data_IF_981472979050
#
_entry.id   IF_981472979050
#
_cell.length_a   1.000
_cell.length_b   1.000
_cell.length_c   1.000
_cell.angle_alpha   90.00
_cell.angle_beta   90.00
_cell.angle_gamma   90.00
#
_symmetry.space_group_name_H-M   'P 1'
#
loop_
_entity.id
_entity.type
_entity.pdbx_description
1 polymer ?
#
# COMPACT_ATOMS: atom_id res chain seq x y z
N UNK A 1 -23.21 -25.66 19.16
CA UNK A 1 -23.22 -26.38 18.08
C UNK A 1 -23.23 -25.54 16.90
N UNK A 2 -22.51 -25.26 16.00
CA UNK A 2 -22.38 -25.26 14.49
C UNK A 2 -21.31 -24.25 14.27
N UNK A 3 -19.83 -24.71 14.37
CA UNK A 3 -19.04 -23.63 14.40
C UNK A 3 -18.46 -24.33 13.34
N UNK A 4 -18.45 -24.94 12.06
CA UNK A 4 -17.40 -25.88 11.03
C UNK A 4 -18.03 -26.36 9.85
N UNK A 5 -18.20 -25.24 9.09
CA UNK A 5 -18.57 -25.33 8.15
C UNK A 5 -17.92 -23.86 6.76
N UNK A 6 -17.08 -22.98 7.55
CA UNK A 6 -16.96 -22.33 6.41
C UNK A 6 -15.58 -22.48 5.54
N UNK A 7 -14.90 -23.57 6.89
CA UNK A 7 -12.93 -24.15 5.94
C UNK A 7 -13.55 -25.24 4.67
N UNK A 8 -14.55 -25.66 4.40
CA UNK A 8 -14.76 -26.36 3.36
C UNK A 8 -15.21 -26.13 2.13
N UNK A 9 -14.41 -26.69 0.54
CA UNK A 9 -15.05 -25.83 -0.64
C UNK A 9 -16.61 -26.31 -0.86
N UNK A 10 -17.52 -25.70 -1.15
CA UNK A 10 -18.74 -25.91 -1.73
C UNK A 10 -19.11 -27.12 -2.82
N UNK A 11 -18.01 -26.39 -3.62
CA UNK A 11 -17.74 -27.55 -4.86
C UNK A 11 -16.49 -28.22 -5.12
N UNK A 12 -16.79 -29.65 -5.16
CA UNK A 12 -15.81 -30.37 -5.49
C UNK A 12 -15.03 -30.64 -6.90
N UNK A 13 -13.90 -31.32 -6.80
CA UNK A 13 -13.26 -30.89 -7.50
C UNK A 13 -14.13 -32.17 -8.75
N UNK A 14 -14.22 -31.91 -10.30
CA UNK A 14 -14.82 -32.21 -11.21
C UNK A 14 -16.16 -31.86 -11.25
N UNK A 15 -16.81 -30.69 -10.29
CA UNK A 15 -18.05 -30.36 -10.78
C UNK A 15 -18.04 -29.68 -11.95
N UNK A 16 -18.99 -29.01 -13.15
CA UNK A 16 -19.32 -28.58 -14.41
C UNK A 16 -20.07 -27.90 -13.67
N UNK A 17 -19.82 -26.27 -14.32
CA UNK A 17 -21.04 -25.07 -14.22
C UNK A 17 -20.67 -24.99 -15.57
N UNK A 18 -21.70 -25.16 -16.16
CA UNK A 18 -22.41 -25.35 -17.59
C UNK A 18 -20.93 -25.87 -18.52
N UNK A 19 -19.88 -25.20 -19.28
CA UNK A 19 -18.58 -25.74 -19.78
C UNK A 19 -17.39 -26.12 -19.20
N UNK A 20 -17.75 -25.62 -17.63
CA UNK A 20 -16.35 -25.50 -17.02
C UNK A 20 -16.27 -26.74 -16.16
N UNK A 21 -15.33 -26.92 -15.98
CA UNK A 21 -14.84 -28.18 -15.08
C UNK A 21 -14.00 -27.27 -13.90
N UNK A 22 -14.21 -27.32 -12.36
CA UNK A 22 -13.55 -27.17 -11.48
C UNK A 22 -12.27 -28.02 -11.38
N UNK A 23 -11.45 -27.37 -11.39
CA UNK A 23 -10.04 -28.62 -11.19
C UNK A 23 -8.89 -28.10 -10.01
N UNK A 24 -9.83 -27.09 -9.25
CA UNK A 24 -8.94 -26.48 -7.78
C UNK A 24 -9.48 -25.54 -7.12
N UNK A 25 -10.02 -25.37 -5.96
CA UNK A 25 -10.00 -24.32 -4.92
C UNK A 25 -8.95 -23.13 -5.29
N UNK A 26 -9.07 -22.30 -5.23
CA UNK A 26 -7.92 -21.07 -5.28
C UNK A 26 -7.88 -20.43 -3.79
N UNK A 27 -9.47 -20.10 -3.25
CA UNK A 27 -9.71 -19.51 -2.44
C UNK A 27 -11.03 -19.58 -1.39
N UNK A 28 -11.14 -19.81 -0.89
CA UNK A 28 -12.48 -20.11 0.69
C UNK A 28 -12.36 -18.62 1.38
N UNK A 29 -13.32 -17.44 1.36
CA UNK A 29 -13.71 -16.49 2.35
C UNK A 29 -15.07 -16.45 2.63
N UNK A 30 -15.68 -15.40 3.86
CA UNK A 30 -16.79 -14.98 3.60
C UNK A 30 -17.51 -14.51 2.86
N UNK A 31 -16.71 -13.92 1.47
CA UNK A 31 -17.30 -13.24 0.44
C UNK A 31 -17.64 -14.40 -0.78
N UNK A 32 -17.18 -15.54 -0.68
CA UNK A 32 -17.44 -16.22 -1.32
C UNK A 32 -16.31 -16.98 -1.65
N UNK A 33 -16.45 -18.26 -2.94
CA UNK A 33 -15.20 -18.97 -3.21
C UNK A 33 -14.67 -18.57 -4.32
N UNK A 34 -13.08 -18.81 -4.55
CA UNK A 34 -12.77 -18.65 -5.80
C UNK A 34 -12.00 -20.49 -6.26
N UNK A 35 -12.28 -20.63 -7.56
CA UNK A 35 -12.17 -22.20 -8.09
C UNK A 35 -11.15 -22.01 -9.36
N UNK A 36 -10.26 -22.56 -9.81
CA UNK A 36 -9.84 -22.54 -11.04
C UNK A 36 -10.31 -23.67 -11.68
N UNK A 37 -11.09 -23.16 -12.62
CA UNK A 37 -11.88 -23.98 -13.76
C UNK A 37 -11.04 -24.64 -15.41
N UNK A 38 -11.53 -25.39 -15.69
CA UNK A 38 -11.05 -25.39 -17.12
C UNK A 38 -12.26 -25.71 -18.51
N UNK A 39 -12.38 -25.22 -19.05
CA UNK A 39 -13.55 -25.09 -20.32
C UNK A 39 -13.52 -26.35 -20.60
N UNK A 40 -13.94 -27.24 -20.80
CA UNK A 40 -14.10 -28.79 -21.30
C UNK A 40 -14.38 -28.73 -22.81
N UNK A 41 -14.02 -27.45 -23.95
CA UNK A 41 -14.16 -27.91 -25.02
C UNK A 41 -13.11 -26.92 -25.79
N UNK A 42 -12.59 -25.80 -25.07
CA UNK A 42 -11.38 -25.14 -25.46
C UNK A 42 -9.89 -25.49 -24.74
N UNK A 43 -10.44 -25.95 -23.67
CA UNK A 43 -8.90 -25.91 -22.39
C UNK A 43 -8.39 -25.01 -21.70
N UNK A 44 -8.80 -23.72 -22.32
CA UNK A 44 -8.64 -22.53 -21.46
C UNK A 44 -8.98 -22.83 -20.14
N UNK A 45 -8.04 -22.00 -19.65
CA UNK A 45 -8.25 -21.97 -18.14
C UNK A 45 -8.87 -20.58 -17.20
N UNK A 46 -9.81 -20.44 -16.43
CA UNK A 46 -10.47 -19.23 -15.41
C UNK A 46 -10.38 -19.45 -14.50
N UNK A 47 -10.61 -18.38 -13.84
CA UNK A 47 -10.79 -18.50 -12.38
C UNK A 47 -12.20 -18.20 -11.90
N UNK A 48 -13.43 -18.87 -11.28
CA UNK A 48 -14.96 -18.19 -11.05
C UNK A 48 -14.73 -18.37 -9.66
N UNK A 49 -15.62 -16.60 -9.30
CA UNK A 49 -15.64 -16.31 -8.15
C UNK A 49 -17.18 -16.56 -8.07
N UNK A 50 -17.51 -17.79 -7.22
CA UNK A 50 -19.12 -18.28 -6.56
C UNK A 50 -19.34 -17.71 -5.33
N UNK A 51 -20.77 -17.40 -5.68
CA UNK A 51 -21.05 -16.23 -4.48
C UNK A 51 -22.64 -16.65 -4.47
N UNK A 52 -22.81 -16.90 -3.51
CA UNK A 52 -24.58 -17.75 -3.13
C UNK A 52 -25.29 -16.45 -2.35
N UNK A 53 -26.40 -17.36 -3.55
CA UNK A 53 -27.85 -16.09 -2.29
C UNK A 53 -28.01 -16.50 -1.32
N UNK A 54 -28.38 -15.17 -0.84
CA UNK A 54 -28.57 -15.56 0.68
C UNK A 54 -29.87 -14.85 0.50
N UNK A 55 -31.57 -15.75 1.24
CA UNK A 55 -32.49 -15.58 1.19
C UNK A 55 -32.86 -14.08 1.49
N UNK A 56 -32.56 -13.33 2.57
CA UNK A 56 -32.44 -12.23 3.57
C UNK A 56 -32.42 -10.96 2.04
N UNK A 57 -33.55 -10.83 1.77
CA UNK A 57 -33.43 -10.37 0.61
C UNK A 57 -33.35 -8.93 1.05
N UNK A 58 -32.46 -8.19 0.47
CA UNK A 58 -32.17 -7.04 -0.31
C UNK A 58 -30.55 -5.75 0.00
N UNK A 59 -29.74 -6.58 0.99
CA UNK A 59 -28.51 -6.11 1.01
C UNK A 59 -27.20 -6.82 0.39
N UNK A 60 -27.29 -8.14 0.51
CA UNK A 60 -26.45 -9.28 -0.10
C UNK A 60 -26.73 -9.30 -1.56
N UNK A 61 -27.43 -9.31 -1.94
CA UNK A 61 -27.82 -9.21 -3.42
C UNK A 61 -27.28 -8.13 -4.14
N UNK A 62 -27.63 -6.88 -3.22
CA UNK A 62 -27.13 -5.35 -3.76
C UNK A 62 -25.85 -5.65 -3.68
N UNK A 63 -25.16 -5.83 -3.05
CA UNK A 63 -23.38 -5.69 -2.87
C UNK A 63 -22.92 -6.55 -3.81
N UNK A 64 -23.10 -7.85 -4.44
CA UNK A 64 -22.64 -8.91 -5.47
C UNK A 64 -23.02 -8.24 -6.71
N UNK A 65 -24.36 -7.49 -7.23
CA UNK A 65 -24.59 -6.85 -8.39
C UNK A 65 -23.79 -5.61 -8.98
N UNK A 66 -23.65 -4.86 -7.48
CA UNK A 66 -22.81 -3.86 -7.48
C UNK A 66 -21.26 -3.86 -7.91
N UNK A 67 -20.70 -5.11 -7.16
CA UNK A 67 -18.68 -6.26 -7.72
C UNK A 67 -19.37 -5.84 -9.04
N UNK A 68 -20.00 -6.95 -9.48
CA UNK A 68 -20.42 -6.98 -11.15
C UNK A 68 -20.29 -5.71 -12.13
N UNK A 69 -21.13 -4.82 -11.49
CA UNK A 69 -21.75 -3.72 -12.26
C UNK A 69 -20.40 -2.27 -12.52
N UNK A 70 -19.60 -2.60 -11.12
CA UNK A 70 -18.81 -1.57 -11.29
C UNK A 70 -17.36 -2.46 -11.60
N UNK A 71 -16.92 -3.77 -11.54
CA UNK A 71 -15.96 -4.31 -12.10
C UNK A 71 -16.25 -4.44 -14.02
N UNK A 72 -17.69 -4.74 -14.34
CA UNK A 72 -17.49 -4.86 -15.50
C UNK A 72 -17.28 -3.52 -16.29
N UNK A 73 -17.52 -1.98 -15.69
CA UNK A 73 -17.08 -0.73 -15.85
C UNK A 73 -15.73 -0.60 -16.54
N UNK A 74 -14.94 -1.76 -15.99
CA UNK A 74 -13.48 -1.14 -15.70
C UNK A 74 -12.53 -2.30 -16.80
N UNK A 75 -13.79 -3.77 -17.21
CA UNK A 75 -12.79 -4.61 -17.46
C UNK A 75 -12.49 -4.56 -19.09
N UNK A 76 -12.31 -3.32 -19.75
CA UNK A 76 -11.25 -2.32 -20.69
C UNK A 76 -9.81 -2.67 -20.48
N UNK A 77 -9.73 -2.00 -19.37
CA UNK A 77 -8.21 -1.37 -18.98
C UNK A 77 -7.17 -2.88 -19.13
N UNK A 78 -6.17 -2.94 -19.44
CA UNK A 78 -4.94 -4.18 -19.63
C UNK A 78 -4.35 -4.13 -18.28
N UNK A 79 -4.39 -3.38 -17.31
CA UNK A 79 -3.93 -3.87 -16.24
C UNK A 79 -5.40 -4.10 -15.02
N UNK A 80 -6.34 -4.17 -15.18
CA UNK A 80 -7.50 -4.57 -14.76
C UNK A 80 -8.02 -6.35 -15.31
N UNK A 81 -8.23 -7.16 -14.31
CA UNK A 81 -8.72 -8.43 -14.40
C UNK A 81 -10.02 -8.29 -15.41
N UNK A 82 -10.15 -9.18 -16.46
CA UNK A 82 -10.92 -9.03 -17.29
C UNK A 82 -12.53 -10.02 -16.82
N UNK A 83 -13.58 -9.53 -16.38
CA UNK A 83 -14.50 -10.64 -16.52
C UNK A 83 -14.88 -11.42 -18.61
N UNK A 84 -15.26 -12.11 -18.45
CA UNK A 84 -15.27 -13.26 -19.31
C UNK A 84 -16.64 -13.34 -19.26
N UNK A 85 -17.72 -13.72 -18.54
CA UNK A 85 -18.70 -13.84 -18.23
C UNK A 85 -19.50 -13.92 -16.85
N UNK A 86 -20.88 -14.09 -16.94
CA UNK A 86 -21.80 -13.95 -15.30
C UNK A 86 -22.56 -15.37 -15.71
N UNK A 87 -22.42 -15.87 -15.03
CA UNK A 87 -23.48 -17.09 -15.07
C UNK A 87 -24.52 -17.38 -13.46
N UNK A 88 -25.77 -17.22 -13.55
CA UNK A 88 -26.54 -16.98 -12.75
C UNK A 88 -27.74 -18.49 -12.67
N UNK A 89 -27.87 -18.87 -11.18
CA UNK A 89 -28.90 -19.99 -10.75
C UNK A 89 -29.93 -19.43 -10.21
N UNK A 90 -30.21 -20.21 -9.61
CA UNK A 90 -31.71 -19.92 -8.52
C UNK A 90 -30.55 -19.86 -6.98
N UNK A 91 -29.38 -20.25 -6.73
CA UNK A 91 -28.64 -20.10 -5.68
C UNK A 91 -27.42 -19.70 -5.77
N UNK A 92 -26.51 -19.61 -6.95
CA UNK A 92 -25.30 -18.93 -7.19
C UNK A 92 -25.40 -17.74 -8.00
N UNK A 93 -24.46 -16.70 -8.18
CA UNK A 93 -23.92 -16.04 -9.41
C UNK A 93 -22.07 -16.08 -9.57
N UNK A 94 -21.75 -17.12 -10.55
CA UNK A 94 -20.38 -17.70 -10.73
C UNK A 94 -19.93 -16.35 -11.57
N UNK A 95 -18.87 -15.54 -11.33
CA UNK A 95 -18.35 -14.56 -12.08
C UNK A 95 -17.34 -15.42 -12.82
N UNK A 96 -16.93 -15.66 -13.48
CA UNK A 96 -15.99 -15.87 -14.67
C UNK A 96 -15.14 -14.77 -15.21
N UNK A 97 -13.69 -14.99 -14.55
CA UNK A 97 -12.21 -13.85 -14.76
C UNK A 97 -11.35 -14.59 -15.28
N UNK A 98 -10.72 -13.84 -16.11
CA UNK A 98 -9.20 -14.55 -16.63
C UNK A 98 -8.40 -15.06 -15.30
N UNK A 99 -7.65 -16.21 -15.42
CA UNK A 99 -6.90 -16.76 -14.51
C UNK A 99 -5.40 -16.22 -14.63
N UNK A 100 -4.84 -15.94 -13.75
CA UNK A 100 -3.53 -15.19 -13.69
C UNK A 100 -2.54 -16.46 -12.94
N UNK A 101 -1.91 -17.30 -14.15
CA UNK A 101 -1.18 -18.18 -13.48
C UNK A 101 0.37 -18.11 -12.52
N UNK A 102 0.28 -16.84 -12.22
CA UNK A 102 1.46 -16.82 -11.51
C UNK A 102 1.20 -16.23 -10.25
N UNK A 103 0.14 -16.20 -9.85
CA UNK A 103 -0.40 -15.73 -8.29
C UNK A 103 -0.99 -14.41 -8.13
N UNK A 104 -0.61 -14.44 -6.80
CA UNK A 104 -0.84 -12.60 -6.44
C UNK A 104 0.25 -11.89 -6.30
N UNK A 105 0.05 -10.64 -6.07
CA UNK A 105 1.61 -9.72 -5.74
C UNK A 105 2.04 -10.06 -4.13
N UNK A 106 1.37 -10.55 -3.26
CA UNK A 106 2.07 -11.05 -2.07
C UNK A 106 2.88 -12.18 -1.87
N UNK A 107 2.58 -13.08 -2.99
CA UNK A 107 3.29 -14.14 -3.44
C UNK A 107 4.73 -13.67 -4.07
N UNK A 108 4.84 -13.13 -5.06
CA UNK A 108 5.77 -12.23 -6.01
C UNK A 108 6.59 -11.37 -4.59
N UNK A 109 5.87 -10.85 -3.77
CA UNK A 109 7.08 -10.03 -2.85
C UNK A 109 7.63 -10.90 -1.87
N UNK A 110 6.68 -11.61 -1.01
CA UNK A 110 7.07 -12.46 0.37
C UNK A 110 7.75 -13.89 0.03
N UNK A 111 7.29 -14.84 -1.38
CA UNK A 111 7.91 -16.27 -1.18
C UNK A 111 8.85 -16.01 -2.55
N UNK A 112 8.41 -14.98 -3.53
CA UNK A 112 9.07 -15.60 -4.64
C UNK A 112 10.67 -14.20 -5.02
N UNK A 113 10.59 -13.05 -3.91
CA UNK A 113 11.36 -12.34 -3.52
C UNK A 113 11.54 -11.39 -5.11
N UNK A 114 10.45 -11.40 -6.11
CA UNK A 114 11.02 -10.72 -6.91
C UNK A 114 11.13 -9.34 -7.38
N UNK A 115 10.79 -7.86 -6.13
CA UNK A 115 10.87 -7.03 -6.25
C UNK A 115 12.30 -6.41 -5.60
N UNK A 116 12.35 -6.52 -4.56
CA UNK A 116 13.62 -6.45 -3.73
C UNK A 116 14.57 -5.78 -4.13
N UNK A 117 15.12 -4.84 -3.84
CA UNK A 117 16.45 -4.20 -4.86
C UNK A 117 16.48 -4.16 -6.12
N UNK A 118 15.55 -4.33 -6.96
CA UNK A 118 14.97 -4.41 -8.31
C UNK A 118 14.47 -2.78 -8.73
N UNK A 119 14.92 -1.79 -8.16
CA UNK A 119 14.37 -0.70 -8.62
C UNK A 119 13.47 -0.53 -10.01
N UNK A 120 14.32 -0.74 -11.12
CA UNK A 120 13.79 -0.70 -12.20
C UNK A 120 12.33 -1.28 -12.50
N UNK A 121 12.06 -2.35 -11.94
CA UNK A 121 11.19 -3.28 -11.45
C UNK A 121 10.23 -2.88 -10.85
N UNK A 122 10.27 -2.34 -9.70
CA UNK A 122 9.54 -2.01 -8.92
C UNK A 122 8.41 -0.08 -9.69
N UNK A 123 9.77 0.32 -9.91
CA UNK A 123 9.13 1.75 -10.73
C UNK A 123 8.22 1.20 -11.54
N UNK A 124 8.75 0.44 -13.11
CA UNK A 124 7.74 -0.10 -13.92
C UNK A 124 6.57 -0.96 -12.89
N UNK A 125 6.38 -1.57 -12.51
CA UNK A 125 4.88 -2.12 -12.00
C UNK A 125 3.87 -1.42 -11.02
N UNK A 126 4.92 -0.32 -10.22
CA UNK A 126 4.42 0.87 -8.98
C UNK A 126 3.53 1.10 -10.57
N UNK A 127 3.89 2.03 -11.44
CA UNK A 127 3.41 2.84 -12.26
C UNK A 127 2.46 2.44 -13.35
N UNK A 128 2.57 1.20 -12.90
CA UNK A 128 0.88 0.50 -13.79
C UNK A 128 -0.25 0.63 -12.72
N UNK A 129 0.27 0.11 -11.38
CA UNK A 129 -0.97 0.26 -10.31
C UNK A 129 -1.39 1.56 -10.22
N UNK A 130 -0.87 2.67 -10.42
CA UNK A 130 -1.01 4.06 -10.19
C UNK A 130 -2.27 4.42 -11.44
N UNK A 131 -1.58 4.09 -12.61
CA UNK A 131 -2.53 4.14 -13.78
C UNK A 131 -3.85 3.49 -13.53
N UNK A 132 -3.66 2.31 -13.19
CA UNK A 132 -4.66 1.55 -13.10
C UNK A 132 -5.88 2.01 -11.94
N UNK A 133 -5.28 2.66 -10.58
CA UNK A 133 -6.37 2.79 -10.10
C UNK A 133 -6.94 4.53 -10.73
N UNK A 134 -5.99 4.91 -10.93
CA UNK A 134 -6.47 6.52 -11.50
C UNK A 134 -7.48 6.33 -12.82
N UNK A 135 -7.22 5.42 -13.31
CA UNK A 135 -8.03 5.02 -14.24
C UNK A 135 -9.56 4.49 -13.86
N UNK A 136 -9.64 3.85 -12.42
CA UNK A 136 -10.67 3.81 -11.83
C UNK A 136 -11.58 4.82 -11.46
N UNK A 137 -10.23 5.67 -10.57
CA UNK A 137 -10.83 6.89 -10.33
C UNK A 137 -11.80 7.83 -11.42
N UNK A 138 -11.22 8.19 -12.49
CA UNK A 138 -11.86 8.48 -13.70
C UNK A 138 -13.45 8.21 -14.20
N UNK A 139 -13.66 6.58 -13.90
CA UNK A 139 -14.71 6.32 -14.12
C UNK A 139 -15.78 6.56 -12.43
N UNK A 140 -14.92 7.00 -11.73
CA UNK A 140 -15.67 7.19 -10.31
C UNK A 140 -16.33 5.85 -9.61
N UNK A 141 -15.19 5.15 -10.01
CA UNK A 141 -14.82 3.69 -8.83
C UNK A 141 -14.00 3.95 -7.76
N UNK A 142 -14.06 3.69 -6.70
CA UNK A 142 -13.13 3.69 -5.87
C UNK A 142 -13.21 2.49 -4.85
N UNK A 143 -11.58 1.79 -4.85
CA UNK A 143 -11.61 0.24 -4.94
C UNK A 143 -11.74 -0.37 -3.52
N UNK A 144 -11.16 0.42 -2.28
CA UNK A 144 -11.75 0.75 -0.62
C UNK A 144 -10.38 -0.73 -0.33
N UNK A 145 -10.49 -1.66 -0.93
CA UNK A 145 -8.94 -2.97 -0.59
C UNK A 145 -7.90 -3.00 -1.61
N UNK A 146 -7.17 -1.74 -1.44
CA UNK A 146 -5.93 -2.59 -2.47
C UNK A 146 -5.26 -2.47 -1.34
N UNK A 147 -4.82 -4.17 -2.02
CA UNK A 147 -3.72 -4.89 -1.27
C UNK A 147 -3.01 -5.69 -2.33
N UNK A 148 -1.75 -6.42 -1.70
CA UNK A 148 -1.05 -7.19 -2.37
C UNK A 148 -1.79 -8.37 -3.18
N UNK A 149 -2.58 -9.24 -2.39
CA UNK A 149 -3.51 -10.37 -2.70
C UNK A 149 -4.19 -10.22 -3.70
N UNK A 150 -4.83 -8.73 -3.76
CA UNK A 150 -6.04 -7.95 -5.14
C UNK A 150 -5.06 -8.09 -5.90
N UNK A 151 -3.92 -8.00 -6.29
CA UNK A 151 -3.25 -7.89 -7.40
C UNK A 151 -2.43 -9.31 -7.88
N UNK A 152 -2.90 -9.68 -9.65
CA UNK A 152 -2.56 -10.75 -9.91
C UNK A 152 -1.74 -10.52 -10.65
N UNK A 153 -0.38 -11.06 -10.81
CA UNK A 153 0.93 -10.94 -11.38
C UNK A 153 1.48 -12.01 -12.89
N UNK A 154 1.82 -11.34 -13.58
CA UNK A 154 2.03 -11.82 -15.05
C UNK A 154 3.35 -11.42 -15.52
N UNK A 155 3.85 -12.04 -16.75
CA UNK A 155 5.23 -12.18 -17.77
C UNK A 155 5.98 -11.43 -16.47
N UNK A 156 5.96 -12.88 -15.32
CA UNK A 156 7.62 -12.90 -14.64
C UNK A 156 7.39 -11.68 -14.13
N UNK A 157 6.39 -11.11 -13.07
CA UNK A 157 6.45 -9.91 -12.37
C UNK A 157 6.02 -8.52 -13.00
N UNK A 158 6.80 -8.48 -14.54
CA UNK A 158 6.42 -7.29 -15.01
C UNK A 158 5.26 -6.74 -15.15
N UNK A 159 4.05 -7.29 -14.92
CA UNK A 159 2.48 -7.30 -15.41
C UNK A 159 1.24 -7.21 -14.32
N UNK A 160 0.99 -6.17 -13.67
CA UNK A 160 0.37 -6.16 -12.82
C UNK A 160 -1.78 -6.20 -13.16
N UNK A 161 -2.31 -6.90 -12.62
CA UNK A 161 -3.41 -6.64 -12.81
C UNK A 161 -4.03 -6.56 -11.40
N UNK A 162 -5.08 -5.62 -11.58
CA UNK A 162 -6.24 -5.51 -10.06
C UNK A 162 -7.14 -5.88 -10.62
N UNK A 163 -7.73 -6.90 -9.31
CA UNK A 163 -8.68 -7.80 -9.33
C UNK A 163 -9.85 -7.23 -7.80
N UNK A 164 -10.92 -8.11 -7.50
CA UNK A 164 -11.63 -8.15 -6.20
C UNK A 164 -12.10 -6.26 -6.18
N UNK A 165 -13.37 -6.52 -6.92
CA UNK A 165 -14.33 -5.33 -6.76
C UNK A 165 -15.09 -5.17 -5.82
N UNK A 166 -14.83 -6.64 -4.89
CA UNK A 166 -16.06 -6.26 -4.61
C UNK A 166 -16.73 -5.83 -2.89
N UNK A 167 -15.31 -4.58 -2.27
CA UNK A 167 -15.48 -3.81 -1.60
C UNK A 167 -15.80 -2.52 -2.49
N UNK A 168 -15.59 -2.12 -3.67
CA UNK A 168 -15.92 -1.06 -4.64
C UNK A 168 -17.18 -0.41 -4.33
N UNK A 169 -16.76 0.99 -4.60
CA UNK A 169 -17.96 1.93 -4.60
C UNK A 169 -18.05 3.25 -5.26
N UNK A 170 -18.89 3.49 -5.95
CA UNK A 170 -18.98 5.23 -7.35
C UNK A 170 -18.88 5.92 -5.74
N UNK A 171 -18.89 6.06 -4.79
CA UNK A 171 -18.97 7.64 -3.70
C UNK A 171 -18.15 7.50 -3.31
N UNK A 172 -18.08 9.43 -3.55
CA UNK A 172 -16.73 9.72 -3.28
C UNK A 172 -16.47 10.17 -1.58
N UNK A 173 -17.12 9.64 -0.72
CA UNK A 173 -17.25 9.67 0.42
C UNK A 173 -18.19 8.55 0.89
N UNK A 174 -17.62 7.91 2.03
CA UNK A 174 -17.84 6.60 2.54
C UNK A 174 -18.45 6.72 3.90
N UNK A 175 -19.27 5.98 4.55
CA UNK A 175 -19.29 5.91 6.11
C UNK A 175 -19.25 4.56 6.85
N UNK A 176 -18.57 3.82 5.56
CA UNK A 176 -18.17 2.05 5.73
C UNK A 176 -16.60 2.26 6.59
N UNK A 177 -16.92 2.67 8.00
CA UNK A 177 -15.43 2.50 8.50
C UNK A 177 -15.05 1.08 8.88
N UNK A 178 -13.86 1.04 8.60
CA UNK A 178 -13.13 -0.61 8.65
C UNK A 178 -13.44 -1.28 7.48
N UNK A 179 -14.19 -0.51 6.64
CA UNK A 179 -14.31 -1.48 5.13
C UNK A 179 -12.33 -1.73 4.52
N UNK A 180 -12.30 -3.16 4.11
CA UNK A 180 -11.04 -2.98 3.40
C UNK A 180 -10.17 -4.24 4.63
N UNK A 181 -8.72 -3.96 4.33
CA UNK A 181 -7.91 -4.91 4.79
C UNK A 181 -6.92 -3.88 6.17
N UNK A 182 -6.38 -4.37 7.05
CA UNK A 182 -6.68 -3.52 8.44
C UNK A 182 -5.11 -3.01 8.08
N UNK A 183 -4.20 -3.94 7.51
CA UNK A 183 -2.74 -3.24 7.45
C UNK A 183 -2.99 -2.12 6.39
N UNK A 184 -3.60 -2.09 5.32
CA UNK A 184 -3.70 -0.89 4.50
C UNK A 184 -4.68 0.32 4.58
N UNK A 185 -5.62 -0.01 5.61
CA UNK A 185 -6.48 1.28 5.66
C UNK A 185 -5.83 2.43 5.95
N UNK A 186 -6.38 3.66 5.73
CA UNK A 186 -5.53 4.86 6.39
C UNK A 186 -6.49 5.33 7.65
N UNK A 187 -5.82 6.35 8.11
CA UNK A 187 -6.29 6.64 9.72
C UNK A 187 -8.45 6.94 9.39
N UNK A 188 -8.26 7.73 8.29
CA UNK A 188 -9.69 8.12 8.19
C UNK A 188 -10.72 6.75 8.22
N UNK A 189 -10.11 6.39 7.13
CA UNK A 189 -11.34 4.95 6.66
C UNK A 189 -11.63 4.11 8.14
N UNK A 190 -10.81 4.53 9.35
CA UNK A 190 -11.21 3.92 10.37
C UNK A 190 -12.33 4.51 11.43
N UNK A 191 -12.79 5.67 11.19
CA UNK A 191 -13.44 6.70 11.94
C UNK A 191 -12.29 7.31 12.99
N UNK A 192 -10.93 7.38 12.41
CA UNK A 192 -10.17 8.50 13.07
C UNK A 192 -10.41 9.69 14.00
N UNK A 193 -10.27 10.89 14.33
CA UNK A 193 -10.49 11.97 14.76
C UNK A 193 -10.16 13.14 13.72
N UNK A 194 -10.36 13.17 12.90
CA UNK A 194 -10.20 13.92 11.60
C UNK A 194 -11.26 14.13 10.94
N UNK A 195 -12.57 13.28 11.06
CA UNK A 195 -13.36 13.31 10.60
C UNK A 195 -14.74 14.02 10.93
N UNK A 196 -14.86 14.79 9.94
CA UNK A 196 -16.25 15.05 9.67
C UNK A 196 -17.51 14.00 9.84
N UNK A 197 -17.79 13.59 10.96
CA UNK A 197 -18.48 12.46 11.27
C UNK A 197 -20.28 12.10 10.44
N UNK A 198 -20.22 13.57 9.75
CA UNK A 198 -21.72 13.75 8.83
C UNK A 198 -21.31 13.29 7.89
N UNK A 199 -20.14 13.63 7.28
CA UNK A 199 -19.76 13.30 5.51
C UNK A 199 -19.57 11.95 5.36
N UNK A 200 -18.64 11.35 6.49
CA UNK A 200 -17.86 9.93 5.99
C UNK A 200 -16.47 10.37 5.57
N UNK A 201 -15.46 9.53 5.13
CA UNK A 201 -14.12 9.41 4.64
C UNK A 201 -14.17 9.40 3.24
N UNK A 202 -13.69 10.27 2.73
CA UNK A 202 -12.84 10.47 1.46
C UNK A 202 -12.23 9.09 0.65
N UNK A 203 -13.17 8.15 -0.22
CA UNK A 203 -12.56 7.22 -0.42
C UNK A 203 -11.49 7.35 -1.73
N UNK A 204 -11.69 8.07 -2.36
CA UNK A 204 -10.02 8.37 -3.65
C UNK A 204 -8.51 8.16 -2.30
N UNK A 205 -8.53 9.56 -1.37
CA UNK A 205 -7.42 9.45 -0.99
C UNK A 205 -6.96 8.07 -0.05
N UNK A 206 -8.08 7.44 0.46
CA UNK A 206 -7.93 6.45 0.82
C UNK A 206 -7.43 5.46 0.16
N UNK A 207 -7.78 5.10 -1.46
CA UNK A 207 -6.69 4.38 -2.08
C UNK A 207 -5.55 5.11 -1.94
N UNK A 208 -4.74 6.08 -2.16
CA UNK A 208 -3.61 6.47 -2.10
C UNK A 208 -2.76 6.13 -1.35
N UNK A 209 -3.64 6.17 0.12
CA UNK A 209 -2.51 5.63 1.41
C UNK A 209 -2.33 3.72 1.45
N UNK A 210 -3.18 3.36 0.77
CA UNK A 210 -3.03 2.25 0.36
C UNK A 210 -1.97 1.40 -0.64
N UNK A 211 -2.31 2.42 -1.57
CA UNK A 211 -0.84 2.49 -2.72
C UNK A 211 0.60 2.75 -1.80
N UNK A 212 0.51 3.42 -1.21
CA UNK A 212 1.78 3.86 -0.19
C UNK A 212 2.29 2.81 0.71
N UNK A 213 1.12 2.26 1.31
CA UNK A 213 1.85 0.62 2.28
C UNK A 213 2.29 -0.47 0.75
N UNK A 214 1.34 -0.11 -0.32
CA UNK A 214 2.12 -1.64 -1.42
C UNK A 214 3.69 -0.93 -1.90
N UNK A 215 3.87 0.19 -2.00
CA UNK A 215 5.17 0.62 -2.71
C UNK A 215 6.12 0.47 -1.51
N UNK A 216 5.87 0.56 0.07
CA UNK A 216 6.81 -0.19 0.79
C UNK A 216 6.96 -1.88 1.00
N UNK A 217 5.95 -2.16 0.45
CA UNK A 217 5.92 -3.79 0.53
C UNK A 217 6.38 -4.16 -0.42
N UNK A 218 6.93 -3.48 -1.85
CA UNK A 218 7.04 -3.87 -3.12
C UNK A 218 9.08 -3.60 -2.72
N UNK A 219 9.04 -2.92 -1.68
CA UNK A 219 10.77 -2.03 -1.57
C UNK A 219 11.18 -3.08 -0.80
N UNK A 220 10.14 -3.39 0.43
CA UNK A 220 11.28 -3.98 1.44
C UNK A 220 10.73 -5.29 2.18
N UNK A 221 9.53 -6.05 1.32
CA UNK A 221 9.11 -7.18 1.98
C UNK A 221 7.98 -6.66 3.31
N UNK A 222 7.51 -5.49 3.49
CA UNK A 222 7.31 -5.81 5.01
C UNK A 222 6.70 -4.29 5.19
N UNK A 223 5.01 -4.82 6.15
CA UNK A 223 4.56 -3.68 6.53
C UNK A 223 5.00 -2.43 7.25
N UNK A 224 4.64 -1.40 6.84
CA UNK A 224 5.16 -0.23 7.75
C UNK A 224 4.53 -0.31 9.11
N UNK A 225 3.32 -1.00 9.64
CA UNK A 225 2.72 -0.60 10.91
C UNK A 225 1.64 -2.08 10.77
N UNK A 226 0.71 -2.56 11.52
CA UNK A 226 -0.46 -3.56 11.43
C UNK A 226 -1.64 -2.44 11.79
N UNK A 227 -1.44 -1.61 11.74
CA UNK A 227 -3.30 -0.57 11.47
C UNK A 227 -2.74 1.20 11.76
N UNK A 228 -3.24 1.92 10.60
CA UNK A 228 -2.89 3.35 11.08
C UNK A 228 -3.27 3.85 12.02
N UNK A 229 -3.51 3.64 12.97
CA UNK A 229 -4.34 4.32 14.56
C UNK A 229 -3.38 4.63 15.70
N UNK A 230 -3.75 5.55 17.09
CA UNK A 230 -3.23 5.14 17.97
C UNK A 230 -2.86 4.24 19.00
N UNK A 231 -3.70 2.81 18.97
CA UNK A 231 -3.02 1.84 19.33
C UNK A 231 -1.90 1.04 18.93
N UNK A 232 -1.78 1.25 17.85
CA UNK A 232 -0.16 0.35 17.19
C UNK A 232 1.07 1.71 17.45
N UNK A 233 1.71 1.54 18.22
CA UNK A 233 3.03 2.27 18.87
C UNK A 233 4.09 2.56 17.68
N UNK A 234 4.07 1.62 16.18
CA UNK A 234 4.93 1.86 15.43
C UNK A 234 4.58 3.06 14.41
N UNK A 235 3.18 3.18 14.48
CA UNK A 235 2.30 4.32 13.44
C UNK A 235 1.87 5.57 15.03
N UNK A 236 1.79 5.28 15.66
CA UNK A 236 2.44 6.90 16.68
C UNK A 236 3.72 6.68 16.78
N UNK A 237 4.73 6.22 16.73
CA UNK A 237 6.44 6.89 16.88
C UNK A 237 6.40 7.45 15.46
N UNK A 238 6.09 7.10 14.39
CA UNK A 238 5.78 7.39 13.14
C UNK A 238 5.48 8.90 12.72
N UNK A 239 4.08 8.83 13.69
CA UNK A 239 3.38 10.08 14.03
C UNK A 239 4.31 11.54 14.76
N UNK A 240 5.17 11.26 15.58
CA UNK A 240 6.28 12.28 16.24
C UNK A 240 7.33 12.32 15.43
N UNK A 241 7.65 11.22 14.66
CA UNK A 241 9.01 11.24 13.63
C UNK A 241 8.37 10.92 12.26
N UNK A 242 8.48 11.37 11.15
CA UNK A 242 8.01 11.12 10.10
C UNK A 242 9.29 10.73 8.79
N UNK A 243 10.57 10.18 9.75
CA UNK A 243 11.59 9.79 9.07
C UNK A 243 11.78 8.67 9.76
N UNK A 244 11.14 8.24 10.84
CA UNK A 244 11.17 6.87 11.14
C UNK A 244 11.20 5.71 9.92
N UNK A 245 10.38 5.37 9.28
CA UNK A 245 10.37 4.75 8.49
C UNK A 245 11.57 4.62 7.84
N UNK A 246 12.08 5.96 7.47
CA UNK A 246 13.81 5.18 6.43
C UNK A 246 14.56 5.23 7.86
N UNK A 247 14.74 5.28 9.21
CA UNK A 247 15.54 4.62 10.20
C UNK A 247 15.37 3.00 10.19
N UNK A 248 14.09 2.16 10.17
CA UNK A 248 13.56 1.57 10.69
C UNK A 248 13.62 0.11 9.23
N UNK A 249 12.91 0.77 8.19
CA UNK A 249 12.99 0.11 7.43
C UNK A 249 13.98 -0.19 5.84
N UNK A 250 14.61 -0.69 5.04
CA UNK A 250 15.45 -0.30 3.97
C UNK A 250 14.97 -0.02 2.99
N UNK A 251 14.45 1.10 3.20
CA UNK A 251 13.84 2.55 2.31
C UNK A 251 15.07 3.40 1.59
N UNK A 252 15.06 4.29 0.51
CA UNK A 252 15.91 4.79 -0.06
C UNK A 252 15.61 6.19 0.78
N UNK A 253 16.40 7.64 0.72
CA UNK A 253 16.26 8.86 1.33
C UNK A 253 14.97 9.16 -0.01
N UNK A 254 15.32 8.80 -1.07
CA UNK A 254 14.06 9.29 -1.66
C UNK A 254 13.17 9.05 -1.83
N UNK A 255 12.83 7.20 -1.65
CA UNK A 255 11.38 7.16 -1.86
C UNK A 255 11.02 7.64 -0.05
N UNK A 256 11.70 7.96 1.08
CA UNK A 256 11.10 8.30 2.45
C UNK A 256 10.49 9.56 1.89
N UNK A 257 11.11 10.57 1.16
CA UNK A 257 10.19 11.78 0.75
C UNK A 257 8.78 11.44 0.07
N UNK A 258 8.64 10.69 -0.67
CA UNK A 258 7.40 10.17 -1.29
C UNK A 258 6.35 9.83 -0.78
N UNK A 259 7.03 8.59 0.37
CA UNK A 259 5.91 8.30 1.51
C UNK A 259 5.50 9.03 2.19
N UNK A 260 6.29 9.94 2.76
CA UNK A 260 5.88 11.49 3.67
C UNK A 260 5.13 12.17 2.76
N UNK A 261 4.59 11.91 1.86
CA UNK A 261 3.28 13.19 0.89
C UNK A 261 2.19 11.78 0.95
N UNK A 262 2.69 10.54 1.02
CA UNK A 262 1.66 9.03 0.73
C UNK A 262 0.48 9.75 2.26
N UNK A 263 1.61 9.48 3.23
CA UNK A 263 0.57 9.48 4.42
C UNK A 263 0.80 10.74 5.29
N UNK A 264 0.42 12.00 4.70
CA UNK A 264 0.19 12.87 4.99
C UNK A 264 -1.39 12.71 5.51
N UNK A 265 -1.60 12.86 7.08
CA UNK A 265 -2.97 12.61 7.92
C UNK A 265 -4.34 13.05 7.18
N UNK A 266 -3.72 14.49 6.22
CA UNK A 266 -4.89 15.33 6.26
C UNK A 266 -5.16 15.00 4.87
N UNK A 267 -6.28 14.22 4.75
CA UNK A 267 -6.76 13.75 2.96
C UNK A 267 -6.75 14.68 1.62
N UNK A 268 -7.17 15.95 2.48
CA UNK A 268 -7.20 16.86 1.12
C UNK A 268 -5.86 17.60 0.96
N UNK A 269 -5.16 17.03 1.58
CA UNK A 269 -3.52 17.70 1.43
C UNK A 269 -2.39 16.66 1.08
N UNK A 270 -3.05 15.09 1.29
CA UNK A 270 -2.53 13.74 0.65
C UNK A 270 -1.95 14.36 -0.76
N UNK A 271 -1.25 13.24 -1.35
CA UNK A 271 -0.46 13.61 -2.79
C UNK A 271 -1.53 12.84 -3.51
N UNK A 272 -1.51 13.63 -4.71
CA UNK A 272 -2.72 12.80 -6.09
C UNK A 272 -2.01 11.77 -6.47
N UNK A 273 -2.76 11.15 -7.55
CA UNK A 273 -2.27 10.32 -8.22
C UNK A 273 -1.40 10.72 -9.19
N UNK A 274 -1.88 12.15 -9.95
CA UNK A 274 -0.89 12.34 -10.75
C UNK A 274 0.76 12.60 -9.78
N UNK A 275 0.58 13.27 -8.95
CA UNK A 275 1.63 14.24 -8.48
C UNK A 275 2.59 12.76 -8.01
N UNK A 276 1.95 11.72 -7.45
CA UNK A 276 2.49 10.40 -7.28
C UNK A 276 3.13 9.97 -8.13
N UNK A 277 2.82 9.95 -9.06
CA UNK A 277 3.14 9.12 -10.64
C UNK A 277 4.27 9.78 -11.37
N UNK A 278 4.37 11.15 -11.57
CA UNK A 278 5.52 11.82 -11.40
C UNK A 278 6.59 11.78 -11.09
N UNK A 279 6.52 11.31 -9.22
CA UNK A 279 7.06 11.76 -7.94
C UNK A 279 8.18 9.83 -8.62
N UNK A 280 7.33 9.25 -8.51
CA UNK A 280 7.77 7.31 -8.47
C UNK A 280 8.34 7.36 -10.03
N UNK A 281 7.75 8.28 -11.21
CA UNK A 281 8.81 8.67 -12.57
C UNK A 281 10.39 8.70 -12.30
N UNK A 282 10.40 9.92 -11.42
CA UNK A 282 11.62 10.24 -11.73
C UNK A 282 12.39 9.71 -9.83
N UNK A 283 11.85 8.51 -9.25
CA UNK A 283 12.55 8.00 -8.25
C UNK A 283 13.52 6.99 -8.39
N UNK A 284 14.65 7.32 -8.28
CA UNK A 284 15.96 6.19 -8.77
C UNK A 284 16.25 5.01 -8.07
N UNK A 285 16.30 5.48 -6.88
CA UNK A 285 15.88 4.49 -5.42
C UNK A 285 14.97 3.86 -4.76
N UNK A 286 14.19 2.76 -4.40
CA UNK A 286 13.61 2.96 -3.56
C UNK A 286 14.02 1.83 -3.00
N UNK A 287 14.99 0.54 -2.57
CA UNK A 287 15.25 0.16 -1.85
C UNK A 287 16.42 0.40 -1.08
N UNK A 288 17.19 0.82 0.07
CA UNK A 288 18.27 0.92 0.74
C UNK A 288 19.28 -0.70 0.66
N UNK A 289 19.88 -0.78 -0.85
CA UNK A 289 21.15 -1.62 -0.90
C UNK A 289 22.16 -1.11 -0.37
N UNK A 290 23.49 -1.81 -0.52
CA UNK A 290 24.29 -1.62 0.35
C UNK A 290 25.33 -0.49 -1.03
N UNK A 291 24.69 -0.60 -2.20
CA UNK A 291 25.05 0.09 -3.15
C UNK A 291 24.69 1.76 -2.73
N UNK A 292 23.42 1.51 -2.31
CA UNK A 292 22.64 2.76 -2.25
C UNK A 292 22.90 3.48 -1.38
N UNK A 293 23.44 2.99 -0.04
CA UNK A 293 23.76 3.50 1.10
C UNK A 293 25.26 4.16 1.28
N UNK A 294 25.81 3.20 -0.16
CA UNK A 294 27.56 3.93 -0.89
C UNK A 294 27.09 5.41 -1.29
N UNK A 295 26.39 5.09 -2.26
CA UNK A 295 26.34 5.97 -3.35
C UNK A 295 25.06 7.55 -2.39
N UNK A 296 24.46 7.33 -1.35
CA UNK A 296 23.65 8.50 -1.00
C UNK A 296 24.56 9.24 0.43
N UNK A 297 25.80 8.14 1.23
CA UNK A 297 27.32 8.89 1.32
C UNK A 297 27.89 9.39 1.07
N UNK A 298 28.07 9.24 -0.48
CA UNK A 298 28.80 10.05 -1.20
C UNK A 298 28.38 11.39 -1.68
N UNK A 299 27.09 11.48 -1.90
CA UNK A 299 26.05 12.53 -2.16
C UNK A 299 26.16 13.74 -1.31
N UNK A 300 26.28 12.83 0.16
CA UNK A 300 26.45 14.07 1.35
C UNK A 300 27.34 14.25 0.96
N UNK A 301 28.41 14.02 1.08
CA UNK A 301 30.05 14.70 1.50
C UNK A 301 30.19 15.10 0.40
N UNK A 302 29.55 14.85 -1.04
CA UNK A 302 29.64 16.20 -1.80
C UNK A 302 29.03 17.60 -1.73
N UNK A 303 27.92 17.29 -0.90
CA UNK A 303 26.66 18.74 -0.61
C UNK A 303 27.87 19.26 0.49
N UNK A 304 28.14 18.40 1.26
CA UNK A 304 28.79 19.44 2.57
C UNK A 304 29.95 20.29 2.21
N UNK A 305 31.09 19.09 0.90
CA UNK A 305 31.80 19.82 0.60
C UNK A 305 31.92 21.44 -0.60
N UNK A 306 30.67 21.26 -0.43
CA UNK A 306 30.52 22.22 -1.30
C UNK A 306 30.00 23.38 -0.81
N UNK A 307 28.87 23.18 0.24
CA UNK A 307 28.50 23.83 1.11
C UNK A 307 29.66 24.98 2.14
N UNK A 308 30.88 23.76 2.62
CA UNK A 308 31.86 24.22 3.25
C UNK A 308 32.67 25.11 2.07
N UNK A 309 32.87 25.47 0.98
CA UNK A 309 33.65 26.07 0.11
C UNK A 309 32.81 27.08 -0.80
N UNK A 310 31.17 27.08 -0.18
CA UNK A 310 30.49 28.78 -0.31
C UNK A 310 30.39 29.56 0.93
N UNK A 311 30.75 29.16 1.96
CA UNK A 311 31.09 29.73 3.15
C UNK A 311 32.51 29.95 3.61
N UNK A 312 33.44 29.54 2.78
CA UNK A 312 35.06 30.02 2.95
C UNK A 312 34.85 31.09 2.26
N UNK A 313 34.06 31.10 0.89
CA UNK A 313 34.22 32.49 0.14
C UNK A 313 33.67 33.74 0.42
N UNK A 314 32.56 33.19 1.28
CA UNK A 314 32.14 34.62 1.98
C UNK A 314 32.76 35.21 3.15
N UNK A 315 33.70 34.46 3.83
CA UNK A 315 34.28 35.19 4.74
C UNK A 315 35.69 35.91 4.39
N UNK A 316 35.95 36.14 3.13
CA UNK A 316 37.23 37.24 2.47
C UNK A 316 36.63 38.36 2.03
N UNK A 317 35.46 38.33 1.74
CA UNK A 317 35.16 39.84 1.57
C UNK A 317 34.58 40.04 2.62
N UNK A 318 34.46 40.28 4.17
CA UNK A 318 34.33 41.08 5.02
C UNK A 318 35.00 42.05 5.20
N UNK A 319 34.49 43.38 5.21
CA UNK A 319 35.92 44.74 5.59
C UNK A 319 36.17 44.57 6.98
N UNK A 320 36.84 44.51 7.29
CA UNK A 320 37.72 44.58 8.45
C UNK A 320 37.09 45.41 9.81
N UNK A 321 36.63 45.32 11.03
CA UNK A 321 35.55 46.57 11.56
C UNK A 321 36.39 47.68 12.07
N UNK A 322 36.32 48.87 12.39
CA UNK A 322 37.25 49.52 12.80
C UNK A 322 37.74 49.37 14.37
N UNK A 323 39.00 49.62 15.17
CA UNK A 323 39.15 49.22 16.26
C UNK A 323 38.04 50.18 17.17
N UNK A 324 37.52 49.43 18.06
CA UNK A 324 36.72 50.41 19.17
C UNK A 324 37.40 50.28 20.71
N UNK A 325 37.67 51.15 20.96
CA UNK A 325 38.68 50.68 22.62
C UNK A 325 37.77 50.62 23.43
N UNK A 326 39.12 49.69 24.56
CA UNK A 326 39.01 48.89 25.38
C UNK A 326 37.77 49.36 26.57
N UNK A 327 37.02 48.43 26.89
CA UNK A 327 35.69 48.28 28.17
C UNK A 327 35.98 47.79 29.09
N UNK A 328 36.83 47.18 29.97
CA UNK A 328 36.82 46.56 31.31
C UNK A 328 35.56 46.75 31.58
N UNK A 329 35.26 45.38 31.88
CA UNK A 329 34.09 44.77 32.34
C UNK A 329 34.74 43.71 33.72
N UNK A 330 34.46 43.60 35.00
CA UNK A 330 35.13 42.78 35.82
C UNK A 330 33.69 41.34 35.44
N UNK A 331 34.10 40.44 36.20
CA UNK A 331 33.14 38.98 35.87
C UNK A 331 31.92 38.99 36.67
N UNK A 332 31.34 38.97 37.33
CA UNK A 332 30.27 38.61 38.17
C UNK A 332 30.15 36.94 38.19
N UNK A 333 30.40 36.41 38.93
CA UNK A 333 30.57 34.61 39.45
C UNK A 333 29.13 34.89 39.67
N UNK A 334 28.40 33.37 38.92
CA UNK A 334 26.86 32.55 39.65
C UNK A 334 27.11 31.24 39.23
N UNK A 335 27.65 31.13 40.55
CA UNK A 335 27.23 29.19 40.54
C UNK A 335 26.51 28.49 40.51
N UNK A 336 25.88 27.44 40.15
CA UNK A 336 24.81 26.30 39.44
C UNK A 336 24.47 25.35 39.03
N UNK A 337 25.55 24.14 39.95
CA UNK A 337 25.13 22.85 39.97
C UNK A 337 25.09 22.02 38.37
N UNK A 338 25.92 21.22 38.11
CA UNK A 338 26.08 20.07 37.41
C UNK A 338 24.95 18.96 37.77
N UNK A 339 24.20 18.11 37.14
CA UNK A 339 23.23 16.62 37.29
C UNK A 339 24.34 16.42 36.27
N UNK A 340 24.82 15.37 35.81
CA UNK A 340 25.16 14.29 35.03
C UNK A 340 24.12 13.04 35.23
N UNK A 341 23.21 12.87 33.84
CA UNK A 341 22.88 11.61 33.89
C UNK A 341 23.41 10.64 32.85
N UNK A 342 24.47 9.60 33.03
CA UNK A 342 24.84 8.35 32.18
C UNK A 342 23.79 7.57 31.99
N UNK A 343 23.28 7.19 30.83
CA UNK A 343 22.59 6.32 30.77
C UNK A 343 22.87 5.28 29.84
N UNK A 344 23.49 4.61 30.24
CA UNK A 344 23.94 3.35 29.05
C UNK A 344 22.36 2.42 28.37
N UNK A 345 21.78 2.56 28.00
CA UNK A 345 20.72 1.58 27.44
C UNK A 345 21.01 0.58 26.06
N UNK A 346 21.69 -0.45 26.79
CA UNK A 346 22.04 -1.63 25.20
C UNK A 346 20.44 -1.30 24.37
N UNK A 347 20.71 -1.37 23.07
CA UNK A 347 19.78 -1.53 22.00
C UNK A 347 19.16 -3.20 21.89
N UNK A 348 18.61 -3.46 22.63
CA UNK A 348 18.11 -5.11 22.02
C UNK A 348 17.30 -4.55 20.78
N UNK A 349 17.85 -4.89 19.66
CA UNK A 349 17.22 -5.20 18.86
C UNK A 349 15.90 -5.84 18.86
N UNK A 350 14.84 -5.39 18.90
CA UNK A 350 13.82 -6.32 18.80
C UNK A 350 12.68 -5.84 17.41
N UNK A 351 12.81 -7.17 16.84
CA UNK A 351 11.95 -6.92 15.93
C UNK A 351 10.63 -6.18 15.30
N UNK A 352 10.61 -4.91 15.50
CA UNK A 352 9.39 -3.79 15.69
C UNK A 352 8.91 -4.02 14.48
N UNK A 353 9.01 -5.04 13.41
CA UNK A 353 7.50 -4.41 11.79
C UNK A 353 7.13 -6.05 11.79
N UNK A 354 6.02 -6.10 11.80
CA UNK A 354 5.63 -7.66 11.22
C UNK A 354 6.01 -7.65 9.64
N UNK A 355 6.15 -8.68 9.69
CA UNK A 355 6.25 -9.08 7.84
C UNK A 355 4.94 -9.32 7.75
N UNK A 356 5.35 -9.00 6.09
CA UNK A 356 3.70 -9.32 5.61
C UNK A 356 3.40 -10.93 5.76
N UNK A 357 2.07 -10.50 6.21
CA UNK A 357 1.38 -12.13 6.70
C UNK A 357 -0.04 -11.95 6.05
N UNK A 358 -0.59 -13.23 5.10
CA UNK A 358 -2.02 -13.35 4.95
C UNK A 358 -2.82 -12.82 5.71
N UNK A 359 -3.70 -12.05 5.54
CA UNK A 359 -5.08 -12.16 6.74
C UNK A 359 -6.00 -13.16 6.35
N UNK A 360 -5.76 -14.40 7.41
CA UNK A 360 -7.10 -15.42 7.28
C UNK A 360 -8.54 -15.24 7.38
#
# INVERSE_FOLDING_TARGET
MGSDTLDQPIFAIGTIIEDLEIIQTLSISINGQVYLAKDINTFQLYAIKSLRHIDSASLHQNFQLNEILLHSRLSGHPHVIRIERVIQNSDWTHIVIEYGSEGDLFTAIVDNNIYYGNHSLIRHVFLQLIETVRFCHSKGIYHRDLKPENILVFDRGHTLKLADFGLATADCYSKDYGCGSTFYFSPECQGGFLIDSQMGYATAPNDVWSLGVILINLSTGRNPWHIASLEDKTYCAFLRDPDLLLKMLPISSELNRIIKRIFCLDPLKRITLDELYLRVQHCIHFTRTEEVTQYESMVLKAVQLKNAQVYSKSTDDLPTPPDTPDITYSPCINQGSSSSFMGTGLLQKVALFPKMEKEI
#
